data_IF_508434423233
#
_entry.id   IF_508434423233
#
_cell.length_a   1.000
_cell.length_b   1.000
_cell.length_c   1.000
_cell.angle_alpha   90.00
_cell.angle_beta   90.00
_cell.angle_gamma   90.00
#
_symmetry.space_group_name_H-M   'P 1'
#
loop_
_entity.id
_entity.type
_entity.pdbx_description
1 polymer ?
#
# COMPACT_ATOMS: atom_id res chain seq x y z
N UNK A 1 3.21 -22.31 14.97
CA UNK A 1 4.39 -22.24 14.11
C UNK A 1 5.61 -21.13 14.51
N UNK A 2 6.97 -21.50 14.59
CA UNK A 2 7.93 -20.55 14.95
C UNK A 2 8.56 -19.42 14.05
N UNK A 3 9.33 -18.73 13.88
CA UNK A 3 10.02 -18.10 13.01
C UNK A 3 10.57 -18.39 11.77
N UNK A 4 10.16 -18.03 10.49
CA UNK A 4 10.32 -18.85 9.49
C UNK A 4 11.89 -18.23 8.34
N UNK A 5 12.32 -19.52 7.92
CA UNK A 5 13.80 -18.62 7.12
C UNK A 5 13.45 -17.38 6.30
N UNK A 6 14.26 -16.56 5.76
CA UNK A 6 13.69 -15.32 5.06
C UNK A 6 13.45 -15.65 3.65
N UNK A 7 14.42 -16.81 3.00
CA UNK A 7 14.37 -17.05 1.88
C UNK A 7 13.08 -17.44 1.48
N UNK A 8 12.50 -18.28 2.74
CA UNK A 8 11.24 -18.81 2.13
C UNK A 8 9.92 -18.13 2.66
N UNK A 9 10.19 -16.97 3.35
CA UNK A 9 9.46 -15.69 2.90
C UNK A 9 9.12 -14.97 1.83
N UNK A 10 10.70 -14.78 1.05
CA UNK A 10 10.60 -14.28 0.07
C UNK A 10 9.87 -14.83 -1.23
N UNK A 11 10.20 -16.35 -1.26
CA UNK A 11 9.55 -16.65 -2.55
C UNK A 11 7.77 -17.35 -1.91
N UNK A 12 7.42 -17.52 -0.75
CA UNK A 12 6.27 -17.09 -0.57
C UNK A 12 5.60 -16.01 -0.76
N UNK A 13 6.41 -14.68 -0.85
CA UNK A 13 5.48 -13.50 -0.82
C UNK A 13 5.71 -13.66 -3.02
N UNK A 14 6.80 -13.92 -3.39
CA UNK A 14 6.38 -13.90 -5.20
C UNK A 14 5.32 -14.47 -5.28
N UNK A 15 4.62 -15.53 -4.90
CA UNK A 15 3.23 -15.99 -5.29
C UNK A 15 2.18 -15.25 -4.46
N UNK A 16 2.36 -15.17 -3.28
CA UNK A 16 0.90 -14.43 -2.28
C UNK A 16 0.71 -13.50 -2.26
N UNK A 17 1.96 -12.56 -2.34
CA UNK A 17 2.11 -11.12 -1.69
C UNK A 17 1.67 -9.67 -2.49
N UNK A 18 1.12 -8.89 -1.65
CA UNK A 18 0.73 -7.79 -2.45
C UNK A 18 1.65 -6.62 -1.79
N UNK A 19 2.47 -6.18 -3.15
CA UNK A 19 2.88 -4.43 -2.75
C UNK A 19 1.48 -3.20 -3.28
N UNK A 20 1.09 -2.85 -2.65
CA UNK A 20 -0.20 -1.95 -3.17
C UNK A 20 0.45 -0.55 -2.86
N UNK A 21 0.35 0.40 -3.84
CA UNK A 21 -0.19 1.57 -3.98
C UNK A 21 -0.96 1.93 -4.29
N UNK A 22 -1.84 2.86 -3.46
CA UNK A 22 -3.60 3.44 -3.97
C UNK A 22 -3.86 4.87 -4.03
N UNK A 23 -4.46 5.48 -5.03
CA UNK A 23 -4.48 6.79 -4.67
C UNK A 23 -6.01 6.88 -3.92
N UNK A 24 -6.40 7.20 -2.94
CA UNK A 24 -7.71 7.46 -2.16
C UNK A 24 -8.04 8.48 -2.05
N UNK A 25 -9.68 8.51 -1.60
CA UNK A 25 -10.72 9.67 -1.72
C UNK A 25 -10.91 9.77 -0.22
N UNK A 26 -10.91 10.88 0.31
CA UNK A 26 -11.29 11.08 1.44
C UNK A 26 -12.20 12.06 1.57
N UNK A 27 -13.44 11.59 2.14
CA UNK A 27 -14.70 12.91 2.37
C UNK A 27 -14.90 12.82 3.82
N UNK A 28 -14.79 13.95 4.55
CA UNK A 28 -15.52 15.01 5.78
C UNK A 28 -16.18 15.17 5.75
N UNK A 29 -17.19 13.87 5.48
CA UNK A 29 -19.11 13.99 5.89
C UNK A 29 -19.15 15.31 6.70
N UNK A 30 -18.47 15.25 8.33
CA UNK A 30 -18.59 15.84 9.77
C UNK A 30 -18.21 17.21 9.65
N UNK A 31 -17.82 17.90 8.22
CA UNK A 31 -17.40 19.26 7.92
C UNK A 31 -18.16 19.63 7.29
N UNK A 32 -18.67 20.93 7.93
CA UNK A 32 -18.89 21.98 6.75
C UNK A 32 -18.64 22.07 5.49
N UNK A 33 -19.53 21.96 4.64
CA UNK A 33 -19.10 21.62 2.70
C UNK A 33 -18.64 20.18 2.43
N UNK A 34 -18.16 19.82 3.41
CA UNK A 34 -18.05 17.73 2.92
C UNK A 34 -16.89 17.71 2.64
N UNK A 35 -15.45 18.40 2.37
CA UNK A 35 -14.35 18.67 1.71
C UNK A 35 -13.79 17.23 1.37
N UNK A 36 -13.67 17.16 -0.07
CA UNK A 36 -13.06 15.87 -0.72
C UNK A 36 -11.32 15.86 -0.65
N UNK A 37 -10.69 15.25 -0.06
CA UNK A 37 -9.24 15.14 -0.54
C UNK A 37 -9.05 13.71 -0.75
N UNK A 38 -7.53 13.83 -1.50
CA UNK A 38 -6.57 12.33 -1.83
C UNK A 38 -5.82 12.44 -0.76
N UNK A 39 -5.16 11.36 -1.38
CA UNK A 39 -4.23 10.89 -0.67
C UNK A 39 -3.34 9.29 -1.07
N UNK A 40 -2.47 9.16 -1.15
CA UNK A 40 -1.45 8.12 -1.30
C UNK A 40 -1.36 6.49 0.10
N UNK A 41 -2.05 6.07 -0.09
CA UNK A 41 -2.39 4.60 0.71
C UNK A 41 -1.37 3.45 0.14
N UNK A 42 -0.68 2.87 1.04
CA UNK A 42 0.59 2.16 0.90
C UNK A 42 0.73 1.16 1.85
N UNK A 43 0.91 -0.07 1.10
CA UNK A 43 0.58 -1.27 2.30
C UNK A 43 1.15 -2.63 1.40
N UNK A 44 1.63 -3.31 2.35
CA UNK A 44 2.13 -4.91 2.41
C UNK A 44 1.14 -5.64 2.51
N UNK A 45 1.06 -6.36 1.86
CA UNK A 45 -0.38 -7.54 2.47
C UNK A 45 -0.34 -8.57 1.77
N UNK A 46 -0.69 -9.87 2.69
CA UNK A 46 -0.31 -11.04 2.22
C UNK A 46 -2.61 -11.73 2.21
N UNK A 47 -2.84 -12.15 1.47
CA UNK A 47 -4.36 -12.84 1.76
C UNK A 47 -4.31 -14.26 1.50
N UNK A 48 -4.70 -15.19 2.37
CA UNK A 48 -4.72 -16.93 2.29
C UNK A 48 -6.50 -16.54 2.84
N UNK A 49 -6.89 -17.67 2.98
CA UNK A 49 -7.84 -18.51 3.03
C UNK A 49 -7.52 -18.57 4.72
N UNK A 50 -8.78 -18.95 5.75
CA UNK A 50 -8.64 -18.61 7.18
C UNK A 50 -7.70 -20.31 7.81
N UNK A 51 -8.27 -21.33 7.40
CA UNK A 51 -7.52 -22.55 7.39
C UNK A 51 -6.40 -22.08 7.70
N UNK A 52 -5.42 -21.48 6.53
CA UNK A 52 -3.62 -21.51 6.25
C UNK A 52 -3.41 -20.24 6.98
N UNK A 53 -4.58 -19.79 8.58
CA UNK A 53 -3.60 -18.25 9.13
C UNK A 53 -2.58 -18.46 9.78
N UNK A 54 -2.40 -19.92 10.12
CA UNK A 54 -0.37 -20.14 11.42
C UNK A 54 0.45 -19.52 10.17
N UNK A 55 0.24 -19.94 8.80
CA UNK A 55 1.42 -19.21 8.22
C UNK A 55 2.03 -17.58 8.28
N UNK A 56 0.55 -17.18 8.11
CA UNK A 56 0.38 -15.77 8.46
C UNK A 56 1.02 -15.22 9.82
N UNK A 57 0.69 -16.18 10.39
CA UNK A 57 0.92 -15.60 12.14
C UNK A 57 2.38 -16.31 12.28
N UNK A 58 3.57 -17.17 11.73
CA UNK A 58 4.82 -17.10 11.36
C UNK A 58 5.68 -16.18 10.84
N UNK A 59 4.67 -15.93 9.59
CA UNK A 59 5.54 -14.48 9.01
C UNK A 59 5.64 -13.19 9.46
N UNK A 60 4.28 -13.03 10.66
CA UNK A 60 4.12 -11.17 11.44
C UNK A 60 5.51 -11.96 12.32
N UNK A 61 5.58 -12.92 12.91
CA UNK A 61 6.75 -13.10 14.02
C UNK A 61 7.92 -13.21 13.57
N UNK A 62 8.12 -13.23 12.37
CA UNK A 62 9.35 -13.36 11.52
C UNK A 62 9.72 -11.60 11.80
N UNK A 63 8.72 -11.11 10.30
CA UNK A 63 8.76 -9.83 10.04
C UNK A 63 8.50 -8.53 11.67
N UNK A 64 8.31 -9.49 12.39
CA UNK A 64 7.82 -8.42 13.40
C UNK A 64 7.06 -7.10 13.15
N UNK A 65 5.93 -7.04 12.59
CA UNK A 65 5.60 -6.36 12.29
C UNK A 65 3.43 -6.49 11.59
N UNK A 66 2.60 -5.51 11.66
CA UNK A 66 2.24 -5.55 11.31
C UNK A 66 0.45 -6.65 12.14
N UNK A 67 -0.62 -6.31 11.43
CA UNK A 67 -1.67 -7.33 11.87
C UNK A 67 -2.35 -8.32 10.98
N UNK A 68 -2.76 -9.15 11.85
CA UNK A 68 -3.67 -10.17 11.27
C UNK A 68 -5.38 -9.44 11.36
N UNK A 69 -6.01 -9.72 10.19
CA UNK A 69 -7.15 -9.34 10.04
C UNK A 69 -8.33 -11.17 9.70
N UNK A 70 -9.25 -11.41 10.14
CA UNK A 70 -10.04 -11.85 8.96
C UNK A 70 -11.28 -11.40 8.89
N UNK A 71 -11.96 -11.51 7.69
CA UNK A 71 -13.36 -10.88 7.09
C UNK A 71 -14.35 -12.44 7.41
N UNK A 72 -15.52 -11.65 7.03
CA UNK A 72 -16.65 -12.56 7.28
C UNK A 72 -16.85 -14.11 5.90
N UNK A 73 -15.76 -13.43 4.88
CA UNK A 73 -15.79 -14.66 4.14
C UNK A 73 -14.92 -16.16 4.21
N UNK A 74 -14.44 -15.66 5.47
CA UNK A 74 -13.30 -16.47 5.80
C UNK A 74 -11.93 -16.38 5.18
N UNK A 75 -11.22 -15.09 4.85
CA UNK A 75 -10.31 -14.91 4.23
C UNK A 75 -9.33 -14.25 5.31
N UNK A 76 -7.98 -14.92 5.76
CA UNK A 76 -7.57 -14.48 6.47
C UNK A 76 -6.16 -13.24 5.55
N UNK A 77 -6.11 -12.09 6.31
CA UNK A 77 -5.27 -11.08 5.73
C UNK A 77 -4.12 -10.61 6.69
N UNK A 78 -3.02 -10.76 6.37
CA UNK A 78 -2.08 -10.11 7.16
C UNK A 78 -1.33 -8.66 5.65
N UNK A 79 -1.44 -8.13 7.10
CA UNK A 79 -1.47 -6.54 6.24
C UNK A 79 -0.15 -5.33 7.01
N UNK A 80 0.43 -5.07 6.72
CA UNK A 80 1.65 -3.84 6.85
C UNK A 80 1.34 -2.40 6.46
N UNK A 81 0.59 -1.33 7.37
CA UNK A 81 0.42 -0.01 6.95
C UNK A 81 1.01 0.58 7.13
N UNK A 82 2.05 0.61 8.00
CA UNK A 82 2.79 1.84 9.43
C UNK A 82 3.80 2.36 8.45
N UNK A 83 3.93 3.38 8.10
CA UNK A 83 4.25 4.24 7.34
C UNK A 83 6.66 3.86 8.12
N UNK A 84 6.59 3.53 9.11
CA UNK A 84 7.68 3.37 9.86
C UNK A 84 8.20 1.37 9.48
N UNK A 85 7.10 0.99 10.05
CA UNK A 85 7.68 -0.43 9.92
C UNK A 85 7.27 -0.98 8.35
N UNK A 86 7.06 -0.47 7.41
CA UNK A 86 7.20 -0.45 5.80
C UNK A 86 8.58 -0.03 5.53
N UNK A 87 9.40 0.86 6.21
CA UNK A 87 10.09 1.49 5.94
C UNK A 87 11.78 0.76 6.21
N UNK A 88 11.38 0.67 7.74
CA UNK A 88 12.68 0.17 8.38
C UNK A 88 12.35 -1.44 8.85
N UNK A 89 11.73 -2.06 8.34
CA UNK A 89 11.31 -3.43 8.66
C UNK A 89 10.74 -4.36 7.20
N UNK A 90 10.19 -3.66 6.10
CA UNK A 90 9.17 -4.53 5.48
C UNK A 90 10.53 -4.03 4.37
N UNK A 91 11.12 -3.05 3.97
CA UNK A 91 12.05 -2.60 2.73
C UNK A 91 13.63 -3.31 3.13
N UNK A 92 14.29 -3.62 4.29
CA UNK A 92 15.47 -4.04 4.63
C UNK A 92 15.21 -5.92 4.72
N UNK A 93 14.03 -6.01 4.86
CA UNK A 93 13.53 -7.35 4.67
C UNK A 93 13.85 -8.06 3.05
N UNK A 94 12.94 -7.24 2.89
CA UNK A 94 13.47 -7.77 1.40
C UNK A 94 14.25 -7.32 0.24
N UNK A 95 15.18 -6.62 0.69
CA UNK A 95 16.52 -5.79 0.38
C UNK A 95 17.32 -7.05 0.70
N UNK A 96 17.83 -7.68 1.78
CA UNK A 96 18.15 -8.86 2.57
C UNK A 96 17.85 -10.17 1.74
N UNK A 97 16.81 -10.52 1.92
CA UNK A 97 16.01 -11.83 1.13
C UNK A 97 15.06 -11.39 -0.29
N UNK A 98 16.15 -11.26 -0.96
CA UNK A 98 15.48 -11.45 -2.93
C UNK A 98 14.20 -11.90 -3.27
N UNK A 99 13.39 -11.31 -3.90
CA UNK A 99 12.16 -11.46 -4.66
C UNK A 99 12.77 -12.24 -5.80
N UNK A 100 12.18 -13.23 -6.32
CA UNK A 100 12.92 -13.39 -7.94
C UNK A 100 11.89 -13.57 -8.64
N UNK A 101 10.51 -13.72 -8.59
CA UNK A 101 9.51 -13.27 -9.77
C UNK A 101 9.39 -11.96 -10.15
N UNK A 102 8.59 -12.04 -10.74
CA UNK A 102 8.13 -10.63 -11.77
C UNK A 102 7.48 -9.66 -10.24
N UNK A 103 7.07 -10.19 -9.26
CA UNK A 103 6.81 -9.41 -8.00
C UNK A 103 8.13 -8.53 -7.10
N UNK A 104 9.40 -8.76 -8.09
CA UNK A 104 10.49 -7.98 -7.61
C UNK A 104 10.25 -6.51 -8.04
N UNK A 105 10.09 -6.25 -9.44
CA UNK A 105 9.72 -5.12 -10.40
C UNK A 105 8.71 -4.48 -9.65
N UNK A 106 8.09 -5.14 -9.02
CA UNK A 106 6.58 -4.67 -8.01
C UNK A 106 7.53 -3.92 -6.80
N UNK A 107 8.06 -4.69 -6.25
CA UNK A 107 8.72 -3.92 -4.82
C UNK A 107 9.46 -2.91 -4.96
N UNK A 108 10.72 -3.25 -6.08
CA UNK A 108 11.17 -1.93 -6.65
C UNK A 108 10.77 -0.46 -6.49
N UNK A 109 9.22 -0.72 -7.24
CA UNK A 109 8.82 0.20 -7.73
C UNK A 109 8.21 0.99 -6.19
N UNK A 110 7.12 -0.32 -6.02
CA UNK A 110 6.74 -0.08 -4.49
C UNK A 110 7.61 0.60 -3.17
N UNK A 111 8.84 0.25 -3.50
CA UNK A 111 9.85 1.16 -2.62
C UNK A 111 10.10 2.71 -3.36
N UNK A 112 10.76 2.55 -3.99
CA UNK A 112 10.83 4.75 -4.21
C UNK A 112 9.55 4.71 -4.52
N UNK A 113 7.74 4.47 -4.43
CA UNK A 113 7.09 5.08 -3.82
C UNK A 113 6.99 5.69 -2.01
N UNK A 114 7.10 4.42 -1.76
CA UNK A 114 7.72 4.39 -0.15
C UNK A 114 8.58 5.30 0.56
N UNK A 115 9.81 5.68 -0.29
CA UNK A 115 10.84 6.66 -0.08
C UNK A 115 10.20 7.89 0.12
N UNK A 116 9.22 8.35 -1.46
CA UNK A 116 8.83 9.78 -1.29
C UNK A 116 7.44 10.17 -0.30
N UNK A 117 6.45 8.90 -0.15
CA UNK A 117 5.98 8.93 0.97
C UNK A 117 6.63 9.04 2.26
N UNK A 118 7.71 8.57 2.98
CA UNK A 118 8.23 8.72 3.93
C UNK A 118 8.80 9.87 4.42
N UNK A 119 9.16 10.55 3.17
CA UNK A 119 9.72 12.18 3.29
C UNK A 119 8.85 13.34 3.48
N UNK A 120 7.08 12.96 3.00
CA UNK A 120 6.73 13.46 3.26
C UNK A 120 5.10 13.15 4.14
N UNK A 121 5.58 12.23 4.87
CA UNK A 121 4.87 11.87 6.10
C UNK A 121 4.31 12.79 7.01
N UNK A 122 3.12 12.78 6.92
CA UNK A 122 2.28 13.65 7.64
C UNK A 122 1.84 15.04 6.61
N UNK A 123 1.78 15.09 5.34
CA UNK A 123 1.53 16.19 4.70
C UNK A 123 0.44 15.43 3.74
N UNK A 124 -0.64 16.02 3.76
CA UNK A 124 -2.10 15.60 3.18
C UNK A 124 -2.28 16.66 1.81
N UNK A 125 -2.46 16.39 0.65
CA UNK A 125 -2.77 16.90 -0.57
C UNK A 125 -4.38 17.18 -0.31
N UNK A 126 -5.07 18.75 -0.18
CA UNK A 126 -5.85 19.33 -0.35
C UNK A 126 -6.47 19.70 -1.98
N UNK A 127 -7.38 19.28 -2.43
CA UNK A 127 -7.78 19.93 -4.50
C UNK A 127 -8.66 20.65 -3.82
N UNK A 128 -9.92 20.86 -2.57
CA UNK A 128 -11.06 21.77 -2.80
C UNK A 128 -10.21 22.95 -3.48
N UNK A 129 -10.66 23.44 -4.15
CA UNK A 129 -10.90 24.89 -5.55
C UNK A 129 -11.50 25.66 -5.17
N UNK A 130 -11.95 25.27 -4.23
CA UNK A 130 -12.79 26.80 -3.17
C UNK A 130 -11.62 27.18 -2.19
N UNK A 131 -10.91 28.32 -2.57
CA UNK A 131 -10.16 28.75 -1.63
C UNK A 131 -9.94 28.74 -0.06
N UNK A 132 -9.31 28.30 0.69
CA UNK A 132 -9.07 28.61 1.93
C UNK A 132 -8.99 29.97 2.71
N UNK A 133 -9.84 30.84 3.29
CA UNK A 133 -9.56 32.55 3.23
C UNK A 133 -8.77 32.64 4.77
N UNK A 134 -8.43 31.61 5.41
CA UNK A 134 -7.45 31.68 6.77
C UNK A 134 -7.09 30.76 7.15
N UNK A 135 -5.80 30.31 7.16
CA UNK A 135 -5.22 28.78 8.08
C UNK A 135 -3.75 28.94 7.92
N UNK A 136 -2.78 29.22 7.89
CA UNK A 136 -1.40 28.96 7.96
C UNK A 136 -0.92 28.14 6.69
N UNK A 137 -0.14 28.29 6.28
CA UNK A 137 0.94 28.17 4.99
C UNK A 137 1.19 26.33 5.00
N UNK A 138 0.00 25.63 4.45
CA UNK A 138 0.42 24.28 4.29
C UNK A 138 1.92 23.83 3.63
N UNK A 139 2.46 23.13 4.12
CA UNK A 139 3.79 22.43 3.15
C UNK A 139 3.07 21.66 2.47
N UNK A 140 3.17 21.96 1.11
CA UNK A 140 2.27 21.37 0.19
C UNK A 140 3.44 20.49 -0.32
N UNK A 141 2.96 19.31 -0.92
CA UNK A 141 3.81 18.12 -1.97
C UNK A 141 4.27 18.82 -3.08
N UNK A 142 5.46 18.38 -3.22
CA UNK A 142 6.27 19.00 -4.32
C UNK A 142 5.75 18.70 -5.75
N UNK A 143 5.30 19.04 -6.88
CA UNK A 143 4.44 18.82 -8.30
C UNK A 143 5.23 17.70 -8.33
N UNK A 144 6.36 17.69 -9.04
CA UNK A 144 7.43 16.60 -9.20
C UNK A 144 6.80 14.87 -8.70
N UNK A 145 7.67 15.53 -7.25
CA UNK A 145 6.93 14.29 -5.88
C UNK A 145 5.87 13.74 -7.01
N UNK A 146 4.38 14.49 -6.99
CA UNK A 146 3.26 13.91 -7.19
C UNK A 146 3.07 13.43 -8.45
N UNK A 147 3.71 13.38 -9.35
CA UNK A 147 3.89 13.02 -11.14
C UNK A 147 4.36 11.85 -10.91
N UNK A 148 5.96 12.13 -10.27
CA UNK A 148 6.46 10.30 -9.97
C UNK A 148 5.79 9.50 -9.26
N UNK A 149 4.76 9.81 -8.43
CA UNK A 149 3.68 8.59 -7.59
C UNK A 149 3.19 8.21 -8.35
N UNK A 150 2.85 8.98 -9.70
CA UNK A 150 1.58 8.90 -10.98
C UNK A 150 2.12 7.96 -11.15
N UNK A 151 3.02 8.13 -12.29
CA UNK A 151 3.86 7.34 -12.84
C UNK A 151 4.22 6.05 -12.48
N UNK A 152 5.07 6.12 -10.96
CA UNK A 152 5.05 4.68 -10.56
C UNK A 152 3.69 3.92 -9.90
N UNK A 153 3.05 4.50 -9.91
CA UNK A 153 1.38 3.89 -9.37
C UNK A 153 0.78 3.21 -11.00
N UNK A 154 0.58 3.58 -12.12
CA UNK A 154 0.65 3.67 -13.53
C UNK A 154 1.80 2.48 -14.04
N UNK A 155 2.76 2.03 -13.90
CA UNK A 155 4.19 1.27 -14.25
C UNK A 155 3.21 -0.22 -12.92
N UNK A 156 3.27 0.22 -11.69
CA UNK A 156 3.03 -1.11 -11.20
C UNK A 156 1.80 -1.67 -11.68
N UNK A 157 0.87 -1.32 -12.38
CA UNK A 157 -0.78 -1.90 -12.90
C UNK A 157 -0.10 -3.05 -13.83
N UNK A 158 1.44 -2.77 -14.62
CA UNK A 158 1.70 -3.96 -15.40
C UNK A 158 2.22 -5.24 -15.00
N UNK A 159 2.79 -5.20 -13.45
CA UNK A 159 2.80 -6.31 -12.61
C UNK A 159 1.93 -7.25 -11.63
N UNK A 160 0.91 -5.81 -11.48
CA UNK A 160 -0.48 -6.64 -10.86
C UNK A 160 -1.14 -8.23 -11.73
N UNK A 161 -1.91 -8.79 -10.90
CA UNK A 161 -2.61 -9.94 -11.42
C UNK A 161 -3.65 -9.45 -11.78
N UNK A 162 -3.96 -9.95 -12.99
CA UNK A 162 -5.26 -9.07 -13.70
C UNK A 162 -6.60 -9.37 -13.20
N UNK A 163 -7.18 -8.55 -12.09
CA UNK A 163 -8.22 -9.01 -11.80
C UNK A 163 -8.98 -8.51 -12.64
N UNK A 164 -10.21 -9.28 -13.17
CA UNK A 164 -11.18 -9.67 -13.70
C UNK A 164 -11.58 -7.46 -14.18
N UNK A 165 -11.92 -7.21 -15.36
CA UNK A 165 -12.82 -5.67 -15.36
C UNK A 165 -13.51 -5.41 -14.48
N UNK A 166 -13.00 -4.54 -13.68
CA UNK A 166 -14.59 -3.88 -12.73
C UNK A 166 -15.68 -3.41 -13.51
N UNK A 167 -16.75 -4.38 -14.30
CA UNK A 167 -17.41 -3.92 -14.87
C UNK A 167 -18.16 -2.61 -14.59
N UNK A 168 -18.42 -1.80 -13.51
CA UNK A 168 -18.63 -0.13 -12.93
C UNK A 168 -17.70 0.31 -13.96
N UNK A 169 -16.68 0.35 -14.20
CA UNK A 169 -15.63 1.29 -15.05
C UNK A 169 -16.80 1.54 -15.79
N UNK A 170 -17.21 0.41 -17.14
CA UNK A 170 -18.31 1.10 -18.17
C UNK A 170 -19.37 1.88 -17.60
N UNK A 171 -19.75 1.80 -16.66
CA UNK A 171 -21.36 2.18 -16.32
C UNK A 171 -21.03 3.63 -16.34
N UNK A 172 -19.72 4.03 -16.26
CA UNK A 172 -19.23 5.68 -15.61
C UNK A 172 -18.79 6.36 -17.28
N UNK A 173 -19.01 5.76 -18.09
CA UNK A 173 -19.23 6.24 -20.18
C UNK A 173 -20.27 6.55 -20.54
N UNK A 174 -21.48 6.23 -20.05
CA UNK A 174 -22.65 6.69 -20.30
C UNK A 174 -23.70 7.53 -19.35
#
# INVERSE_FOLDING_TARGET
MGKLPGDYIAGFVDGEGCFALKLRRDIRYERKNKPIYFYWDIEFAIVLRKDDKEILEAIRETLECGKISINKYGMARYAVNDINDLMYKIIPFFELYQLHAKKKFDFELWKEAMVLLYKNKGLKTNISTTGNPRGKRKKNWDHNELKKLREIHEKMQDYKSQRGEWKWIEQLQK
#
